data_IF_925087989173
#
_entry.id   IF_925087989173
#
_cell.length_a   1.000
_cell.length_b   1.000
_cell.length_c   1.000
_cell.angle_alpha   90.00
_cell.angle_beta   90.00
_cell.angle_gamma   90.00
#
_symmetry.space_group_name_H-M   'P 1'
#
loop_
_entity.id
_entity.type
_entity.pdbx_description
1 polymer ?
#
# COMPACT_ATOMS: atom_id res chain seq x y z
N UNK A 1 -1.14 10.48 -18.55
CA UNK A 1 -2.27 9.55 -17.80
C UNK A 1 -2.48 8.94 -16.68
N UNK A 2 -3.48 9.28 -15.85
CA UNK A 2 -3.49 9.09 -14.57
C UNK A 2 -4.14 8.02 -14.08
N UNK A 3 -3.09 7.32 -13.56
CA UNK A 3 -3.40 5.75 -13.38
C UNK A 3 -4.56 5.92 -12.09
N UNK A 4 -5.84 6.16 -11.85
CA UNK A 4 -6.78 5.85 -10.73
C UNK A 4 -6.65 4.78 -9.99
N UNK A 5 -5.73 4.46 -9.01
CA UNK A 5 -5.81 3.76 -7.85
C UNK A 5 -7.11 4.49 -6.63
N UNK A 6 -7.95 3.88 -6.67
CA UNK A 6 -9.56 4.77 -5.98
C UNK A 6 -8.92 4.97 -4.62
N UNK A 7 -9.15 6.36 -4.54
CA UNK A 7 -8.79 6.85 -3.29
C UNK A 7 -10.09 7.75 -3.74
N UNK A 8 -10.62 7.31 -2.41
CA UNK A 8 -12.00 8.24 -1.83
C UNK A 8 -11.38 9.78 -1.56
N UNK A 9 -12.13 10.92 -2.39
CA UNK A 9 -11.39 12.07 -2.29
C UNK A 9 -12.09 12.85 -1.16
N UNK A 10 -10.52 13.26 -0.61
CA UNK A 10 -10.28 13.82 0.89
C UNK A 10 -11.08 15.21 0.06
N UNK A 11 -12.09 15.75 0.92
CA UNK A 11 -12.07 17.28 0.53
C UNK A 11 -11.69 18.33 1.12
N UNK A 12 -10.36 19.09 0.32
CA UNK A 12 -9.42 20.09 1.11
C UNK A 12 -10.40 20.92 1.70
N UNK A 13 -10.02 20.97 2.90
CA UNK A 13 -10.63 22.20 3.65
C UNK A 13 -9.26 22.99 4.42
N UNK A 14 -8.85 24.16 3.67
CA UNK A 14 -8.05 25.18 3.88
C UNK A 14 -7.55 25.56 5.17
N UNK A 15 -6.91 25.24 6.13
CA UNK A 15 -6.84 26.65 7.39
C UNK A 15 -6.01 27.87 7.29
N UNK A 16 -6.27 28.42 8.43
CA UNK A 16 -5.51 29.87 8.32
C UNK A 16 -4.77 29.93 9.61
N UNK A 17 -3.53 30.50 9.74
CA UNK A 17 -3.27 30.95 11.25
C UNK A 17 -1.62 29.94 11.71
N UNK A 18 -1.01 31.06 11.29
CA UNK A 18 0.62 30.88 12.24
C UNK A 18 0.26 31.06 14.08
N UNK A 19 1.18 30.05 14.43
CA UNK A 19 1.21 30.48 15.69
C UNK A 19 2.86 30.00 16.06
N UNK A 20 3.03 30.68 16.99
CA UNK A 20 4.55 31.36 17.74
C UNK A 20 4.68 30.16 18.42
N UNK A 21 6.10 30.26 18.69
CA UNK A 21 7.33 29.26 19.59
C UNK A 21 6.60 29.33 20.93
N UNK A 22 6.20 28.24 21.65
CA UNK A 22 6.83 27.68 22.86
C UNK A 22 6.83 26.21 23.35
N UNK A 23 8.12 26.29 24.22
CA UNK A 23 8.44 25.24 24.48
C UNK A 23 8.28 23.83 24.77
N UNK A 24 9.53 22.87 24.42
CA UNK A 24 9.44 21.68 25.09
C UNK A 24 8.41 20.65 25.05
N UNK A 25 7.59 21.03 26.11
CA UNK A 25 6.35 20.24 25.99
C UNK A 25 5.16 20.04 24.90
N UNK A 26 5.02 20.75 23.94
CA UNK A 26 4.39 20.47 22.36
C UNK A 26 4.91 19.80 21.91
N UNK A 27 6.04 19.61 21.66
CA UNK A 27 7.28 18.54 20.65
C UNK A 27 6.22 17.29 21.00
N UNK A 28 6.22 16.68 22.21
CA UNK A 28 5.96 15.11 22.51
C UNK A 28 4.29 15.03 22.08
N UNK A 29 3.48 16.13 22.35
CA UNK A 29 2.23 16.08 22.21
C UNK A 29 1.90 15.90 20.07
N UNK A 30 2.49 17.02 20.00
CA UNK A 30 2.66 17.33 18.27
C UNK A 30 2.83 16.08 17.77
N UNK A 31 3.71 15.11 18.28
CA UNK A 31 4.83 13.85 17.53
C UNK A 31 3.78 12.82 17.71
N UNK A 32 2.78 12.94 19.22
CA UNK A 32 2.07 11.87 19.12
C UNK A 32 1.05 12.04 18.29
N UNK A 33 0.47 13.24 17.81
CA UNK A 33 -0.56 13.69 16.99
C UNK A 33 -0.24 12.79 15.35
N UNK A 34 0.84 13.82 15.24
CA UNK A 34 1.23 13.51 13.59
C UNK A 34 1.67 12.15 13.45
N UNK A 35 2.25 10.88 14.47
CA UNK A 35 2.14 9.68 14.58
C UNK A 35 0.64 8.64 14.62
N UNK A 36 -0.17 9.39 15.09
CA UNK A 36 -2.00 8.94 15.36
C UNK A 36 -2.41 9.25 13.80
N UNK A 37 -1.90 10.44 12.65
CA UNK A 37 -2.38 10.76 11.71
C UNK A 37 -1.61 10.12 10.36
N UNK A 38 -0.50 9.49 10.63
CA UNK A 38 0.31 8.56 9.92
C UNK A 38 -0.37 7.10 10.19
N UNK A 39 -0.89 6.61 11.18
CA UNK A 39 -1.61 5.61 11.34
C UNK A 39 -2.86 5.23 10.65
N UNK A 40 -3.66 6.53 11.00
CA UNK A 40 -4.89 6.21 10.34
C UNK A 40 -4.67 6.30 8.69
N UNK A 41 -3.75 6.37 8.57
CA UNK A 41 -3.63 7.14 6.69
C UNK A 41 -3.38 5.00 6.52
N UNK A 42 -2.27 4.73 7.18
CA UNK A 42 -2.15 3.19 6.87
C UNK A 42 -3.27 2.32 6.98
N UNK A 43 -3.84 2.64 8.09
CA UNK A 43 -5.30 1.87 8.30
C UNK A 43 -6.34 1.81 7.08
N UNK A 44 -6.48 3.23 6.32
CA UNK A 44 -7.49 3.17 5.91
C UNK A 44 -7.11 2.79 4.36
N UNK A 45 -5.88 2.52 3.64
CA UNK A 45 -5.37 2.05 2.73
C UNK A 45 -4.66 0.81 2.80
N UNK A 46 -4.52 0.26 4.33
CA UNK A 46 -3.94 -1.19 4.49
C UNK A 46 -4.62 -2.10 5.26
N UNK A 47 -5.71 -2.19 4.99
CA UNK A 47 -6.59 -2.80 6.48
C UNK A 47 -6.72 -4.15 6.39
N UNK A 48 -7.21 -4.54 4.65
CA UNK A 48 -6.87 -5.73 4.15
C UNK A 48 -5.85 -6.55 4.48
N UNK A 49 -4.47 -5.91 4.14
CA UNK A 49 -3.46 -6.52 4.11
C UNK A 49 -3.04 -6.49 5.64
N UNK A 50 -3.31 -5.96 7.13
CA UNK A 50 -3.40 -5.48 8.42
C UNK A 50 -3.75 -7.04 8.42
N UNK A 51 -5.30 -7.07 8.09
CA UNK A 51 -6.32 -8.48 8.28
C UNK A 51 -6.07 -9.19 7.96
N UNK A 52 -4.92 -9.71 7.15
CA UNK A 52 -3.94 -11.01 6.39
C UNK A 52 -5.24 -11.01 5.01
N UNK A 53 -5.84 -10.45 4.92
CA UNK A 53 -7.05 -10.61 3.70
C UNK A 53 -6.50 -10.40 2.27
N UNK A 54 -5.37 -9.93 2.54
CA UNK A 54 -4.54 -9.18 1.39
C UNK A 54 -3.36 -9.64 1.39
N UNK A 55 -2.32 -9.67 0.00
CA UNK A 55 -0.62 -9.61 -0.08
C UNK A 55 -0.16 -8.63 0.61
N UNK A 56 -0.57 -7.47 -0.68
CA UNK A 56 0.04 -6.15 -0.12
C UNK A 56 -0.76 -5.17 -0.48
N UNK A 57 -0.75 -3.60 0.08
CA UNK A 57 -1.28 -2.58 -0.44
C UNK A 57 -0.38 -1.84 -0.86
N UNK A 58 -0.84 -0.39 -1.67
CA UNK A 58 0.03 0.78 -2.02
C UNK A 58 -0.26 1.35 -2.05
N UNK A 59 0.08 2.76 -1.27
CA UNK A 59 -0.25 3.73 -1.15
C UNK A 59 0.59 5.76 -0.96
N UNK A 60 0.38 6.19 -1.35
CA UNK A 60 1.11 7.69 -1.39
C UNK A 60 1.05 8.30 -0.21
N UNK A 61 1.61 8.71 0.40
CA UNK A 61 2.42 9.94 1.87
C UNK A 61 2.59 10.85 0.95
N UNK A 62 1.95 12.31 0.92
CA UNK A 62 2.70 13.27 0.63
C UNK A 62 3.35 14.18 1.91
N UNK A 63 4.55 14.28 2.02
CA UNK A 63 6.04 14.51 2.73
C UNK A 63 7.13 14.79 1.90
N UNK A 64 7.29 16.37 2.79
CA UNK A 64 8.30 16.92 1.89
C UNK A 64 9.87 15.94 2.90
N UNK A 65 10.20 15.80 3.70
CA UNK A 65 11.18 15.44 4.71
C UNK A 65 11.28 13.92 4.60
N UNK A 66 12.07 13.78 4.01
CA UNK A 66 12.91 12.44 4.02
C UNK A 66 12.88 11.88 4.82
N UNK A 67 13.44 12.45 6.39
CA UNK A 67 13.42 12.06 7.75
C UNK A 67 12.41 11.32 8.56
N UNK A 68 11.23 12.30 8.25
CA UNK A 68 9.65 12.08 8.61
C UNK A 68 9.16 10.29 7.91
N UNK A 69 9.54 10.26 6.33
CA UNK A 69 9.53 9.28 5.90
C UNK A 69 9.93 7.92 6.64
N UNK A 70 11.20 8.27 6.95
CA UNK A 70 12.28 7.19 7.82
C UNK A 70 11.58 6.87 8.99
N UNK A 71 11.47 7.85 9.42
CA UNK A 71 10.79 7.81 11.32
C UNK A 71 9.31 6.68 11.19
N UNK A 72 8.44 6.86 10.02
CA UNK A 72 7.49 6.10 9.63
C UNK A 72 7.50 4.85 9.39
N UNK A 73 8.64 4.77 8.36
CA UNK A 73 8.87 3.34 8.55
C UNK A 73 9.51 1.95 9.37
N UNK A 74 10.56 2.69 10.25
CA UNK A 74 11.16 2.02 11.44
C UNK A 74 10.05 2.31 12.17
N UNK A 75 9.06 2.80 12.25
CA UNK A 75 8.14 2.82 13.82
C UNK A 75 7.08 1.80 13.05
N UNK A 76 6.50 1.82 12.01
CA UNK A 76 5.78 0.76 11.63
C UNK A 76 6.35 -0.72 11.74
N UNK A 77 7.54 -0.51 10.90
CA UNK A 77 8.12 -2.38 11.01
C UNK A 77 8.64 -2.37 12.14
N UNK A 78 9.01 -1.68 13.29
CA UNK A 78 8.88 -2.16 14.79
C UNK A 78 7.65 -2.99 15.23
N UNK A 79 6.65 -1.69 14.95
CA UNK A 79 5.15 -2.53 15.50
C UNK A 79 4.86 -4.06 14.53
N UNK A 80 4.71 -4.09 13.49
CA UNK A 80 4.10 -4.95 12.48
C UNK A 80 5.28 -6.18 12.32
N UNK A 81 6.56 -5.88 12.03
CA UNK A 81 7.44 -7.04 11.83
C UNK A 81 7.21 -8.43 12.36
N UNK A 82 6.86 -8.42 13.75
CA UNK A 82 6.67 -9.29 14.53
C UNK A 82 5.67 -10.14 14.34
N UNK A 83 4.46 -9.45 13.32
CA UNK A 83 3.02 -10.00 12.40
C UNK A 83 3.23 -10.02 11.43
N UNK A 84 4.44 -10.45 11.06
CA UNK A 84 4.92 -11.06 9.43
C UNK A 84 4.12 -9.91 8.48
N UNK A 85 3.97 -8.28 8.66
CA UNK A 85 3.82 -7.11 7.86
C UNK A 85 5.08 -6.62 7.88
N UNK A 86 5.61 -6.00 6.42
CA UNK A 86 6.44 -5.60 6.52
C UNK A 86 5.83 -3.97 5.79
N UNK A 87 6.64 -2.62 6.08
CA UNK A 87 6.81 -1.27 5.47
C UNK A 87 8.02 -1.28 4.79
N UNK A 88 7.91 -0.80 3.33
CA UNK A 88 8.75 -0.09 2.60
C UNK A 88 8.38 0.88 1.61
N UNK A 89 9.26 2.10 1.80
CA UNK A 89 8.83 2.43 0.51
C UNK A 89 9.93 2.80 -0.96
N UNK A 90 8.61 2.23 -1.95
CA UNK A 90 9.56 1.84 -3.34
C UNK A 90 10.32 2.75 -3.99
N UNK A 91 9.57 4.27 -3.41
CA UNK A 91 10.00 5.77 -3.98
C UNK A 91 9.82 6.79 -3.37
N UNK A 92 10.24 7.53 -3.16
CA UNK A 92 10.47 9.09 -2.80
C UNK A 92 10.82 10.39 -3.93
N UNK A 93 10.10 11.42 -3.88
CA UNK A 93 10.32 12.37 -4.82
C UNK A 93 10.43 14.06 -4.00
N UNK A 94 10.97 13.55 -3.24
CA UNK A 94 11.07 14.64 -2.33
C UNK A 94 9.16 15.69 -2.11
N UNK A 95 8.88 14.76 -2.63
CA UNK A 95 7.07 15.46 -2.10
C UNK A 95 6.57 14.48 -1.52
N UNK A 96 6.40 13.21 -2.25
CA UNK A 96 5.59 12.26 -2.00
C UNK A 96 6.37 10.83 -1.91
N UNK A 97 5.96 9.85 -0.76
CA UNK A 97 6.31 8.67 -0.70
C UNK A 97 5.44 7.51 -1.31
N UNK A 98 5.85 6.65 -1.81
CA UNK A 98 5.50 5.55 -2.76
C UNK A 98 5.50 4.42 -1.54
N UNK A 99 4.61 4.54 -0.98
CA UNK A 99 4.41 2.88 0.42
C UNK A 99 3.97 1.84 0.26
N UNK A 100 4.75 0.82 0.09
CA UNK A 100 4.19 -0.70 0.12
C UNK A 100 4.07 -1.33 1.53
N UNK A 101 2.97 -1.74 1.55
CA UNK A 101 2.54 -2.87 2.73
C UNK A 101 2.50 -3.79 2.61
N UNK A 102 2.98 -5.26 2.75
CA UNK A 102 2.76 -6.35 2.83
C UNK A 102 2.71 -7.57 3.74
N UNK A 103 2.99 -8.56 3.38
CA UNK A 103 2.88 -9.89 4.76
C UNK A 103 3.96 -10.56 3.65
N UNK A 104 5.03 -10.74 4.23
CA UNK A 104 6.30 -11.66 3.71
C UNK A 104 5.53 -13.12 3.22
N UNK A 105 4.42 -13.71 4.12
CA UNK A 105 4.88 -15.43 3.78
C UNK A 105 3.39 -15.43 2.64
N UNK A 106 2.74 -14.48 2.34
CA UNK A 106 1.62 -14.32 1.85
C UNK A 106 2.09 -13.45 0.43
N UNK A 107 3.35 -13.12 0.29
CA UNK A 107 3.72 -12.35 -0.74
C UNK A 107 4.65 -13.37 -1.10
N UNK A 108 5.72 -14.65 -0.58
CA UNK A 108 6.68 -15.35 -1.31
C UNK A 108 5.81 -16.61 -1.92
N UNK A 109 4.58 -16.76 -1.08
CA UNK A 109 3.33 -18.08 -1.38
C UNK A 109 2.67 -16.78 -2.95
N UNK A 110 2.67 -15.58 -3.11
CA UNK A 110 1.97 -15.57 -4.50
C UNK A 110 2.87 -15.40 -5.60
N UNK A 111 4.26 -14.91 -5.28
CA UNK A 111 4.84 -15.07 -6.34
C UNK A 111 5.94 -16.22 -6.61
N UNK A 112 5.65 -17.06 -5.75
CA UNK A 112 6.48 -18.46 -5.90
C UNK A 112 5.62 -19.58 -6.57
N UNK A 113 4.90 -18.87 -7.51
CA UNK A 113 3.30 -19.40 -8.27
C UNK A 113 4.25 -19.69 -9.75
N UNK A 114 4.14 -21.04 -10.41
CA UNK A 114 4.78 -21.26 -11.57
C UNK A 114 4.66 -20.08 -12.94
N UNK A 115 3.18 -19.93 -12.59
CA UNK A 115 2.62 -19.16 -14.21
C UNK A 115 3.05 -17.71 -13.31
N UNK A 116 3.23 -17.11 -12.17
CA UNK A 116 3.95 -15.80 -12.10
C UNK A 116 5.07 -15.77 -12.33
N UNK A 117 5.73 -16.55 -11.84
CA UNK A 117 7.56 -17.03 -11.84
C UNK A 117 7.74 -16.69 -13.60
N UNK A 118 6.51 -17.72 -14.53
CA UNK A 118 6.84 -17.10 -15.86
C UNK A 118 6.79 -15.75 -16.12
N UNK A 119 5.62 -15.04 -15.70
CA UNK A 119 5.42 -13.67 -16.41
C UNK A 119 6.86 -13.15 -15.58
N UNK A 120 7.24 -13.23 -14.41
CA UNK A 120 8.64 -12.19 -13.76
C UNK A 120 9.31 -12.24 -14.52
N UNK A 121 9.97 -13.58 -15.15
CA UNK A 121 11.28 -13.95 -15.85
C UNK A 121 11.06 -13.26 -16.90
N UNK A 122 9.86 -13.17 -18.21
CA UNK A 122 10.06 -12.20 -19.16
C UNK A 122 9.72 -10.77 -19.34
N UNK A 123 9.88 -10.42 -17.27
CA UNK A 123 9.51 -8.77 -17.60
C UNK A 123 10.76 -9.14 -16.89
N UNK A 124 12.17 -9.68 -17.05
CA UNK A 124 13.77 -9.92 -16.76
C UNK A 124 13.49 -9.28 -15.01
N UNK A 125 13.05 -9.79 -14.32
CA UNK A 125 12.85 -9.98 -12.34
C UNK A 125 13.79 -11.05 -12.47
N UNK A 126 14.59 -10.59 -11.38
CA UNK A 126 15.75 -11.39 -11.04
C UNK A 126 15.30 -12.70 -10.29
N UNK A 127 15.47 -13.93 -10.36
CA UNK A 127 15.48 -15.20 -9.68
C UNK A 127 16.23 -15.09 -8.55
N UNK A 128 15.24 -15.37 -7.11
CA UNK A 128 15.36 -15.50 -6.06
C UNK A 128 13.97 -14.82 -4.95
N UNK A 129 14.14 -14.88 -3.56
CA UNK A 129 12.91 -14.60 -2.92
C UNK A 129 12.00 -13.05 -3.31
N UNK A 130 11.19 -12.88 -2.60
CA UNK A 130 10.48 -11.84 -3.04
C UNK A 130 11.41 -10.54 -2.38
N UNK A 131 11.91 -10.68 -1.45
CA UNK A 131 12.89 -9.08 -1.14
C UNK A 131 14.20 -8.50 -2.22
N UNK A 132 14.58 -9.88 -3.09
CA UNK A 132 15.19 -8.99 -4.17
C UNK A 132 13.92 -8.66 -5.39
N UNK A 133 13.24 -9.13 -5.46
CA UNK A 133 11.92 -8.92 -6.85
C UNK A 133 11.56 -7.57 -6.51
N UNK A 134 11.21 -7.30 -4.91
CA UNK A 134 10.85 -6.04 -4.43
C UNK A 134 11.86 -4.76 -4.58
N UNK A 135 13.04 -5.04 -4.60
CA UNK A 135 14.24 -4.28 -4.84
C UNK A 135 14.30 -3.69 -6.59
N UNK A 136 14.17 -4.98 -6.94
CA UNK A 136 14.01 -4.63 -8.71
C UNK A 136 12.70 -3.89 -8.72
N UNK A 137 11.45 -4.30 -8.34
CA UNK A 137 10.51 -3.31 -8.13
C UNK A 137 10.42 -1.54 -7.97
N UNK A 138 11.38 -1.24 -6.79
CA UNK A 138 11.31 -0.47 -6.52
C UNK A 138 12.77 0.37 -7.60
N UNK A 139 13.64 -0.20 -7.98
CA UNK A 139 14.50 0.45 -9.17
C UNK A 139 14.12 0.58 -10.42
N UNK A 140 12.93 0.02 -10.64
CA UNK A 140 12.02 0.00 -11.89
C UNK A 140 11.35 1.53 -11.69
N UNK A 141 10.64 1.78 -10.56
CA UNK A 141 10.10 2.70 -9.94
C UNK A 141 10.98 3.84 -9.93
N UNK A 142 11.89 3.85 -9.53
CA UNK A 142 12.98 5.31 -9.42
C UNK A 142 13.39 5.71 -11.19
N UNK A 143 13.54 4.36 -11.75
CA UNK A 143 14.33 4.58 -13.07
C UNK A 143 13.29 5.28 -14.12
N UNK A 144 12.31 4.81 -14.10
CA UNK A 144 11.34 5.00 -15.40
C UNK A 144 10.00 5.70 -15.05
N UNK A 145 9.69 6.30 -15.88
CA UNK A 145 8.42 7.14 -15.91
C UNK A 145 7.25 6.51 -16.21
N UNK A 146 7.03 5.32 -17.03
CA UNK A 146 5.90 4.23 -16.77
C UNK A 146 5.62 3.57 -15.24
N UNK A 147 4.63 3.18 -14.66
CA UNK A 147 4.24 3.03 -13.87
C UNK A 147 4.16 1.29 -14.03
N UNK A 148 4.85 0.46 -13.93
CA UNK A 148 5.43 -1.18 -13.68
C UNK A 148 3.61 -1.41 -13.34
N UNK A 149 2.93 -2.15 -14.13
CA UNK A 149 1.75 -3.08 -14.43
C UNK A 149 1.69 -4.23 -13.83
N UNK A 150 3.10 -5.20 -13.90
CA UNK A 150 3.19 -6.07 -12.95
C UNK A 150 3.19 -5.81 -10.99
N UNK A 151 3.04 -4.69 -10.70
CA UNK A 151 2.98 -4.48 -9.64
C UNK A 151 1.61 -5.25 -8.96
N UNK A 152 0.22 -5.44 -9.76
CA UNK A 152 -0.20 -6.02 -9.00
C UNK A 152 -0.41 -7.65 -8.76
N UNK A 153 1.26 -8.01 -9.07
CA UNK A 153 1.68 -9.34 -8.62
C UNK A 153 1.61 -9.13 -7.30
N UNK A 154 2.62 -8.23 -6.63
CA UNK A 154 2.55 -7.37 -5.59
C UNK A 154 1.64 -7.69 -4.79
N UNK A 155 0.54 -6.73 -5.10
CA UNK A 155 -0.68 -6.15 -4.30
C UNK A 155 -1.56 -7.53 -4.25
N UNK A 156 -1.08 -8.90 -4.48
CA UNK A 156 -1.99 -10.48 -4.67
C UNK A 156 -3.47 -10.30 -5.43
N UNK A 157 -3.14 -9.43 -6.65
CA UNK A 157 -3.87 -9.48 -7.99
C UNK A 157 -4.13 -10.75 -8.90
N UNK A 158 -5.43 -11.32 -8.99
CA UNK A 158 -5.30 -12.55 -9.86
C UNK A 158 -4.52 -12.21 -11.04
N UNK A 159 -3.35 -13.22 -11.35
CA UNK A 159 -2.89 -13.35 -12.36
C UNK A 159 -3.49 -13.04 -13.70
N UNK A 160 -4.47 -13.13 -14.05
CA UNK A 160 -5.53 -13.21 -15.12
C UNK A 160 -5.62 -11.98 -15.32
N UNK A 161 -6.25 -10.99 -14.37
CA UNK A 161 -6.35 -9.64 -14.06
C UNK A 161 -5.14 -9.32 -14.45
N UNK A 162 -3.87 -9.22 -14.10
CA UNK A 162 -2.89 -8.49 -14.28
C UNK A 162 -2.47 -9.09 -15.69
N UNK A 163 -2.81 -9.84 -16.44
CA UNK A 163 -1.89 -10.14 -17.19
C UNK A 163 -3.03 -9.53 -18.65
N UNK A 164 -5.06 -9.38 -18.26
CA UNK A 164 -5.31 -8.49 -19.07
C UNK A 164 -4.98 -7.19 -18.84
N UNK A 165 -4.58 -6.45 -17.52
CA UNK A 165 -4.38 -4.94 -17.63
C UNK A 165 -3.43 -4.95 -18.61
N UNK A 166 -2.23 -5.25 -18.46
CA UNK A 166 -1.35 -5.16 -19.50
C UNK A 166 -1.29 -6.02 -20.92
N UNK A 167 -1.87 -6.52 -21.47
CA UNK A 167 -2.74 -7.11 -22.67
C UNK A 167 -3.64 -5.91 -23.43
N UNK A 168 -4.42 -5.60 -22.54
CA UNK A 168 -5.16 -4.83 -22.78
C UNK A 168 -5.25 -2.63 -22.57
N UNK A 169 -3.76 -2.55 -22.07
CA UNK A 169 -3.97 -1.15 -21.54
C UNK A 169 -4.59 -0.52 -20.69
N UNK A 170 -5.64 -1.22 -19.59
CA UNK A 170 -6.08 -1.28 -19.09
C UNK A 170 -8.38 -0.54 -19.41
N UNK A 171 -8.17 -1.48 -20.77
CA UNK A 171 -8.98 -1.26 -21.78
C UNK A 171 -10.38 -2.46 -21.68
N UNK A 172 -11.11 -2.52 -21.88
CA UNK A 172 -12.08 -3.68 -22.05
C UNK A 172 -12.54 -4.82 -20.54
N UNK A 173 -11.80 -3.70 -19.71
CA UNK A 173 -12.21 -4.78 -18.43
C UNK A 173 -14.08 -4.70 -18.15
N UNK A 174 -14.27 -6.42 -17.42
CA UNK A 174 -15.37 -6.40 -16.39
C UNK A 174 -16.19 -5.71 -16.03
N UNK A 175 -15.18 -5.32 -14.98
CA UNK A 175 -15.97 -4.32 -13.58
C UNK A 175 -14.45 -3.35 -13.18
N UNK A 176 -14.46 -2.37 -12.11
CA UNK A 176 -13.30 -2.03 -11.62
C UNK A 176 -13.76 -1.81 -10.58
N UNK A 177 -12.63 -1.65 -9.54
CA UNK A 177 -12.56 -1.36 -7.73
C UNK A 177 -11.58 -1.23 -7.31
N UNK A 178 -11.16 -2.14 -6.51
CA UNK A 178 -9.87 -2.42 -6.22
C UNK A 178 -8.72 -2.13 -6.99
N UNK A 179 -8.84 -3.29 -8.43
CA UNK A 179 -8.17 -2.96 -9.51
C UNK A 179 -8.92 -3.31 -10.89
N UNK A 180 -9.11 -3.77 -12.20
CA UNK A 180 -9.76 -3.25 -12.94
C UNK A 180 -9.44 -5.18 -13.37
N UNK A 181 -10.49 -5.31 -13.46
CA UNK A 181 -11.37 -7.12 -13.72
C UNK A 181 -11.34 -7.71 -14.90
N UNK A 182 -10.68 -8.64 -15.47
CA UNK A 182 -10.79 -9.35 -16.63
C UNK A 182 -11.24 -10.51 -16.61
N UNK A 183 -10.67 -11.76 -15.67
CA UNK A 183 -11.17 -12.72 -15.17
C UNK A 183 -12.71 -12.60 -14.56
N UNK A 184 -12.90 -13.55 -13.32
CA UNK A 184 -13.77 -13.70 -12.40
C UNK A 184 -14.75 -12.15 -11.74
N UNK A 185 -15.44 -11.75 -12.25
CA UNK A 185 -16.10 -10.07 -11.76
C UNK A 185 -16.93 -10.33 -10.69
N UNK A 186 -17.65 -11.19 -10.31
CA UNK A 186 -18.66 -11.67 -9.50
C UNK A 186 -17.39 -11.64 -8.14
N UNK A 187 -16.84 -12.58 -8.09
CA UNK A 187 -15.81 -13.25 -7.46
C UNK A 187 -14.98 -11.81 -7.16
N UNK A 188 -14.99 -10.85 -8.05
CA UNK A 188 -13.46 -9.55 -7.66
C UNK A 188 -14.51 -8.65 -6.63
N UNK A 189 -15.89 -8.57 -7.07
CA UNK A 189 -16.86 -7.57 -6.71
C UNK A 189 -17.11 -8.33 -4.87
N UNK A 190 -17.34 -9.22 -4.85
CA UNK A 190 -17.26 -9.59 -3.91
C UNK A 190 -15.94 -9.44 -2.50
N UNK A 191 -14.75 -9.86 -3.32
CA UNK A 191 -13.72 -9.56 -2.68
C UNK A 191 -13.83 -7.64 -2.37
N UNK A 192 -13.95 -6.99 -3.54
CA UNK A 192 -13.86 -5.88 -2.77
C UNK A 192 -15.16 -5.34 -1.56
N UNK A 193 -16.25 -5.85 -1.88
CA UNK A 193 -17.02 -5.96 -0.50
C UNK A 193 -16.40 -6.15 0.92
N UNK A 194 -15.52 -6.97 0.46
CA UNK A 194 -14.92 -7.85 1.59
C UNK A 194 -13.81 -6.22 2.51
N UNK A 195 -12.97 -6.39 1.42
CA UNK A 195 -12.21 -5.47 2.15
C UNK A 195 -12.62 -3.89 2.31
N UNK A 196 -13.99 -3.24 1.43
CA UNK A 196 -14.59 -2.38 1.97
C UNK A 196 -15.13 -2.40 3.40
N UNK A 197 -15.76 -3.94 3.52
CA UNK A 197 -16.28 -3.96 5.52
C UNK A 197 -14.88 -4.36 6.31
N UNK A 198 -13.83 -4.49 6.31
CA UNK A 198 -12.47 -4.59 6.49
C UNK A 198 -11.72 -3.18 7.07
N UNK A 199 -11.87 -2.57 6.09
CA UNK A 199 -11.43 -1.15 6.34
C UNK A 199 -12.02 -0.22 7.18
N UNK A 200 -13.31 -0.41 6.92
CA UNK A 200 -14.71 0.25 7.57
C UNK A 200 -14.50 0.41 8.65
N UNK A 201 -14.43 -1.12 9.55
CA UNK A 201 -14.30 -2.36 10.47
C UNK A 201 -12.93 -1.46 11.62
N UNK A 202 -11.70 -1.35 10.70
CA UNK A 202 -10.54 -0.97 11.53
C UNK A 202 -10.70 0.79 11.57
N UNK A 203 -10.83 1.34 10.58
CA UNK A 203 -11.04 2.92 11.11
C UNK A 203 -11.98 2.98 12.50
N UNK A 204 -13.21 2.04 12.52
CA UNK A 204 -14.03 2.43 13.57
C UNK A 204 -13.57 2.07 14.83
N UNK A 205 -12.52 0.78 14.70
CA UNK A 205 -11.95 0.23 16.43
C UNK A 205 -10.68 1.29 16.53
N UNK A 206 -10.26 1.84 15.26
CA UNK A 206 -8.76 2.68 15.81
C UNK A 206 -9.43 4.15 16.08
N UNK A 207 -10.29 4.64 15.70
CA UNK A 207 -10.99 5.79 16.48
C UNK A 207 -11.45 5.49 17.87
N UNK A 208 -12.11 4.47 18.08
CA UNK A 208 -12.47 4.14 19.83
C UNK A 208 -11.31 3.73 20.33
N UNK A 209 -9.76 4.07 20.38
CA UNK A 209 -8.45 4.04 20.87
C UNK A 209 -7.97 2.30 20.68
N UNK A 210 -8.33 1.28 19.61
CA UNK A 210 -7.80 0.35 19.10
C UNK A 210 -6.32 0.57 18.91
N UNK A 211 -5.03 0.24 19.51
CA UNK A 211 -3.80 0.58 18.42
C UNK A 211 -4.07 -0.18 17.29
N UNK A 212 -2.70 0.34 16.37
CA UNK A 212 -2.58 -0.22 15.40
C UNK A 212 -1.95 -1.85 15.18
N UNK A 213 -1.01 -1.55 16.54
CA UNK A 213 -0.86 -3.45 16.54
C UNK A 213 -1.94 -4.18 16.88
N UNK A 214 -2.92 -3.87 17.87
CA UNK A 214 -3.81 -4.95 18.23
C UNK A 214 -4.97 -4.72 17.34
N UNK A 215 -5.10 -3.99 16.06
CA UNK A 215 -5.98 -4.25 14.94
C UNK A 215 -5.35 -5.41 13.87
N UNK A 216 -3.68 -5.50 13.72
CA UNK A 216 -3.06 -6.45 12.72
C UNK A 216 -2.97 -7.65 13.28
N UNK A 217 -3.62 -8.20 12.96
CA UNK A 217 -3.30 -10.02 13.17
C UNK A 217 -2.30 -10.81 12.58
#
# INVERSE_FOLDING_TARGET
MQVYFGAVPATQKRWPGRLRSAGQGVSRSLKTREAAMSDLQLIRNCAPTLAGMKVGSLFNVMEKEEAQVNFWLERWNALLNGKGVHVRCLKYTGSAALMYVYRMEALDEQLSQPAVQALMRQMNYPAGGSVRQIDHLAAHLKNHSEFPHEIGLFLGYPLEDVWGFMCKKGRDYKCSGCWKVYGDAEKAKACFAKYRRCTNHFVKHYKNGVTLCQLTV
#
